data_IF_159420318692
#
_entry.id   IF_159420318692
#
_cell.length_a   1.000
_cell.length_b   1.000
_cell.length_c   1.000
_cell.angle_alpha   90.00
_cell.angle_beta   90.00
_cell.angle_gamma   90.00
#
_symmetry.space_group_name_H-M   'P 1'
#
loop_
_entity.id
_entity.type
_entity.pdbx_description
1 polymer ?
#
# COMPACT_ATOMS: atom_id res chain seq x y z
N UNK A 1 2.92 13.56 1.48
CA UNK A 1 1.29 12.35 2.13
C UNK A 1 0.49 12.16 0.82
N UNK A 2 -0.05 11.33 0.93
CA UNK A 2 -1.13 11.17 -0.47
C UNK A 2 -2.36 11.59 0.00
N UNK A 3 -2.55 12.73 -0.97
CA UNK A 3 -3.74 13.67 -0.26
C UNK A 3 -5.15 13.41 -0.45
N UNK A 4 -5.02 12.57 -1.81
CA UNK A 4 -6.14 12.14 -2.07
C UNK A 4 -6.37 11.00 -1.16
N UNK A 5 -5.96 10.40 -0.67
CA UNK A 5 -6.40 9.32 0.41
C UNK A 5 -6.60 9.74 1.45
N UNK A 6 -6.15 10.85 2.44
CA UNK A 6 -6.82 11.79 3.11
C UNK A 6 -7.99 12.08 3.24
N UNK A 7 -8.31 12.94 2.03
CA UNK A 7 -9.29 13.17 1.41
C UNK A 7 -10.71 12.90 1.32
N UNK A 8 -9.96 11.13 0.35
CA UNK A 8 -11.24 10.75 0.45
C UNK A 8 -11.76 9.42 2.12
N UNK A 9 -10.76 9.51 2.96
CA UNK A 9 -11.51 9.00 4.10
C UNK A 9 -11.63 10.06 4.80
N UNK A 10 -11.41 11.24 4.69
CA UNK A 10 -12.29 12.41 5.55
C UNK A 10 -13.50 12.62 4.98
N UNK A 11 -13.43 12.88 3.61
CA UNK A 11 -15.09 12.45 3.07
C UNK A 11 -16.10 11.53 3.53
N UNK A 12 -15.29 10.43 3.47
CA UNK A 12 -16.56 9.50 3.46
C UNK A 12 -16.54 9.37 5.20
N UNK A 13 -15.88 9.70 5.76
CA UNK A 13 -16.30 9.73 7.65
C UNK A 13 -17.39 10.77 7.32
N UNK A 14 -16.99 12.10 7.23
CA UNK A 14 -17.51 13.24 7.09
C UNK A 14 -19.40 12.90 6.61
N UNK A 15 -19.29 12.23 5.65
CA UNK A 15 -20.99 11.69 4.83
C UNK A 15 -21.31 10.75 6.08
N UNK A 16 -21.29 9.76 7.06
CA UNK A 16 -21.60 8.86 7.55
C UNK A 16 -21.53 9.89 8.88
N UNK A 17 -21.08 10.38 9.18
CA UNK A 17 -21.04 11.12 10.82
C UNK A 17 -22.40 11.94 10.58
N UNK A 18 -22.16 13.30 9.19
CA UNK A 18 -23.43 14.06 9.38
C UNK A 18 -24.34 13.59 8.99
N UNK A 19 -24.78 11.98 8.59
CA UNK A 19 -26.19 11.55 8.24
C UNK A 19 -26.80 11.24 10.07
N UNK A 20 -25.74 11.12 10.82
CA UNK A 20 -26.19 10.13 12.16
C UNK A 20 -26.34 11.98 12.78
N UNK A 21 -25.76 12.79 12.85
CA UNK A 21 -26.14 14.16 13.36
C UNK A 21 -27.41 14.32 12.93
N UNK A 22 -27.78 14.27 11.66
CA UNK A 22 -29.50 14.41 11.13
C UNK A 22 -30.29 13.85 11.98
N UNK A 23 -29.94 12.40 12.07
CA UNK A 23 -31.10 11.45 12.47
C UNK A 23 -31.37 11.58 13.66
N UNK A 24 -30.51 12.67 14.60
CA UNK A 24 -30.81 12.70 16.31
C UNK A 24 -29.97 12.90 17.65
N UNK A 25 -28.56 12.68 16.55
CA UNK A 25 -27.25 12.69 17.42
C UNK A 25 -26.41 11.46 17.65
N UNK A 26 -25.23 11.58 17.84
CA UNK A 26 -24.29 9.94 17.61
C UNK A 26 -24.45 9.64 19.09
N UNK A 27 -25.52 9.88 20.10
CA UNK A 27 -25.31 9.08 20.86
C UNK A 27 -26.31 7.15 20.69
N UNK A 28 -27.16 7.92 19.70
CA UNK A 28 -28.20 6.90 19.41
C UNK A 28 -26.84 6.09 18.25
N UNK A 29 -26.31 6.20 18.07
CA UNK A 29 -25.56 5.10 16.98
C UNK A 29 -24.08 4.61 17.92
N UNK A 30 -23.99 4.59 19.42
CA UNK A 30 -23.18 3.96 19.90
C UNK A 30 -23.48 3.10 20.64
N UNK A 31 -23.21 1.43 20.47
CA UNK A 31 -23.53 0.06 20.92
C UNK A 31 -21.57 -0.27 21.39
N UNK A 32 -21.54 -0.83 22.72
CA UNK A 32 -20.41 -1.22 22.88
C UNK A 32 -20.86 -2.91 22.60
N UNK A 33 -21.84 -3.71 22.82
CA UNK A 33 -21.97 -4.97 21.74
C UNK A 33 -21.80 -4.94 20.21
N UNK A 34 -22.15 -4.07 19.40
CA UNK A 34 -21.80 -4.17 18.17
C UNK A 34 -19.94 -3.61 18.11
N UNK A 35 -19.00 -2.68 19.00
CA UNK A 35 -17.80 -2.74 18.77
C UNK A 35 -17.15 -4.09 19.28
N UNK A 36 -17.26 -4.64 20.47
CA UNK A 36 -16.94 -6.07 20.25
C UNK A 36 -17.17 -6.75 19.54
N UNK A 37 -18.11 -7.00 18.83
CA UNK A 37 -18.67 -8.22 18.02
C UNK A 37 -17.52 -7.82 16.67
N UNK A 38 -17.53 -6.52 16.47
CA UNK A 38 -17.01 -6.42 15.04
C UNK A 38 -15.31 -6.40 14.99
N UNK A 39 -14.99 -5.21 15.76
CA UNK A 39 -13.50 -5.42 16.39
C UNK A 39 -13.08 -6.62 17.01
N UNK A 40 -13.71 -7.52 18.07
CA UNK A 40 -13.45 -8.51 18.76
C UNK A 40 -13.36 -10.08 17.88
N UNK A 41 -14.40 -9.59 16.99
CA UNK A 41 -14.37 -11.35 15.79
C UNK A 41 -13.73 -10.76 14.80
N UNK A 42 -13.19 -9.36 13.73
CA UNK A 42 -12.23 -9.39 13.05
C UNK A 42 -11.10 -9.62 13.62
N UNK A 43 -10.74 -9.32 14.47
CA UNK A 43 -9.49 -9.53 15.31
C UNK A 43 -9.19 -10.90 15.20
N UNK A 44 -9.93 -11.38 16.16
CA UNK A 44 -10.08 -13.21 16.14
C UNK A 44 -9.63 -13.80 14.70
N UNK A 45 -10.54 -13.52 14.23
CA UNK A 45 -10.41 -14.32 12.46
C UNK A 45 -9.15 -13.88 11.57
N UNK A 46 -8.37 -12.39 12.18
CA UNK A 46 -7.41 -12.09 11.67
C UNK A 46 -6.46 -12.89 12.25
N UNK A 47 -6.16 -13.85 13.35
CA UNK A 47 -5.42 -13.80 14.13
C UNK A 47 -5.28 -16.13 13.89
N UNK A 48 -6.29 -16.03 13.39
CA UNK A 48 -6.97 -17.41 12.38
C UNK A 48 -5.97 -17.60 11.23
N UNK A 49 -5.85 -16.73 10.71
CA UNK A 49 -5.46 -16.47 9.41
C UNK A 49 -3.48 -16.13 9.21
N UNK A 50 -3.14 -15.63 9.97
CA UNK A 50 -2.10 -14.92 10.14
C UNK A 50 -1.33 -14.81 11.25
N UNK A 51 -0.07 -14.95 11.34
CA UNK A 51 0.84 -15.21 12.50
C UNK A 51 0.82 -13.43 13.30
N UNK A 52 1.01 -13.65 14.66
CA UNK A 52 0.98 -12.67 14.87
C UNK A 52 1.85 -11.47 15.07
N UNK A 53 2.74 -11.69 14.65
CA UNK A 53 4.02 -11.01 14.03
C UNK A 53 3.56 -10.31 12.89
N UNK A 54 2.94 -10.98 11.67
CA UNK A 54 2.44 -10.33 10.69
C UNK A 54 1.72 -9.10 11.04
N UNK A 55 0.83 -9.52 12.07
CA UNK A 55 -0.03 -8.57 12.09
C UNK A 55 -0.15 -7.23 12.71
N UNK A 56 1.36 -7.44 13.73
CA UNK A 56 1.92 -6.04 14.60
C UNK A 56 2.86 -5.43 13.93
N UNK A 57 3.49 -5.75 12.71
CA UNK A 57 4.78 -5.44 11.97
C UNK A 57 3.59 -4.82 10.48
N UNK A 58 2.77 -5.69 10.06
CA UNK A 58 1.81 -5.46 8.48
C UNK A 58 1.25 -4.25 8.63
N UNK A 59 0.30 -3.97 9.61
CA UNK A 59 -0.87 -2.93 10.21
C UNK A 59 -0.33 -1.85 10.09
N UNK A 60 1.15 -1.54 11.10
CA UNK A 60 1.41 -0.10 10.85
C UNK A 60 2.32 0.02 9.82
N UNK A 61 3.01 -0.94 8.90
CA UNK A 61 3.60 -0.90 7.83
C UNK A 61 2.87 -0.37 6.37
N UNK A 62 1.71 -1.28 6.44
CA UNK A 62 0.98 -0.38 5.54
C UNK A 62 0.15 0.39 5.56
N UNK A 63 -0.30 1.01 6.73
CA UNK A 63 -0.69 2.19 7.24
C UNK A 63 0.03 3.55 6.54
N UNK A 64 1.80 3.71 7.13
CA UNK A 64 2.43 4.38 6.79
C UNK A 64 2.47 4.26 5.05
N UNK A 65 2.41 3.42 4.58
CA UNK A 65 2.79 3.04 3.11
C UNK A 65 1.97 3.86 2.30
N UNK A 66 0.80 3.78 2.91
CA UNK A 66 -0.41 4.12 2.43
C UNK A 66 -0.51 5.92 2.15
N UNK A 67 -0.29 6.27 2.89
CA UNK A 67 0.09 7.91 2.93
C UNK A 67 1.51 7.94 2.85
N UNK A 68 2.52 7.50 2.47
CA UNK A 68 3.82 7.92 1.77
C UNK A 68 3.72 8.05 0.53
N UNK A 69 4.28 9.18 0.06
CA UNK A 69 4.08 9.18 -1.84
C UNK A 69 5.46 9.42 -1.66
N UNK A 70 6.02 8.58 -2.93
CA UNK A 70 7.34 8.18 -3.74
C UNK A 70 7.62 9.64 -4.03
N UNK A 71 8.95 9.76 -4.19
CA UNK A 71 9.46 11.09 -3.93
C UNK A 71 9.81 11.58 -5.73
N UNK A 72 10.26 10.30 -6.29
CA UNK A 72 11.05 10.29 -7.70
C UNK A 72 10.20 9.41 -8.52
N UNK A 73 9.45 10.11 -9.42
CA UNK A 73 8.94 9.61 -10.86
C UNK A 73 9.45 8.53 -11.57
N UNK A 74 8.90 7.69 -12.37
CA UNK A 74 9.46 6.88 -12.93
C UNK A 74 10.57 7.45 -14.19
N UNK A 75 10.06 8.36 -14.61
CA UNK A 75 10.64 8.90 -15.58
C UNK A 75 11.72 9.48 -15.48
N UNK A 76 12.15 9.92 -14.09
CA UNK A 76 13.06 11.16 -13.37
C UNK A 76 13.98 10.11 -13.14
N UNK A 77 13.53 8.83 -12.71
CA UNK A 77 14.34 7.62 -12.40
C UNK A 77 15.57 6.97 -13.24
N UNK A 78 14.95 6.75 -14.18
CA UNK A 78 15.20 6.77 -15.94
C UNK A 78 16.04 7.75 -16.16
N UNK A 79 16.39 9.03 -15.99
CA UNK A 79 16.74 10.17 -16.26
C UNK A 79 18.02 10.17 -15.37
N UNK A 80 18.08 9.66 -13.89
CA UNK A 80 19.07 9.35 -13.11
C UNK A 80 20.02 8.39 -13.53
N UNK A 81 18.94 7.25 -13.70
CA UNK A 81 20.08 6.15 -14.20
C UNK A 81 20.93 6.12 -15.41
N UNK A 82 20.35 7.19 -16.37
CA UNK A 82 20.92 7.45 -17.82
C UNK A 82 22.15 8.08 -17.18
N UNK A 83 22.03 9.40 -16.47
CA UNK A 83 23.12 10.15 -15.87
C UNK A 83 23.94 9.54 -15.43
N UNK A 84 23.73 8.82 -14.24
CA UNK A 84 24.65 8.22 -13.78
C UNK A 84 25.40 7.12 -14.81
N UNK A 85 24.92 6.05 -15.73
CA UNK A 85 25.63 5.75 -16.42
C UNK A 85 26.81 6.49 -17.39
N UNK A 86 26.50 7.65 -17.74
CA UNK A 86 27.44 9.10 -17.92
C UNK A 86 28.60 9.17 -16.88
N UNK A 87 28.03 9.00 -15.91
CA UNK A 87 29.69 9.19 -14.91
C UNK A 87 30.65 8.11 -15.03
N UNK A 88 29.75 7.22 -14.63
CA UNK A 88 30.57 5.88 -14.49
C UNK A 88 31.61 5.70 -16.25
N UNK A 89 30.79 5.42 -16.93
CA UNK A 89 31.40 5.55 -18.62
C UNK A 89 32.68 6.47 -18.40
N UNK A 90 32.67 8.12 -17.78
CA UNK A 90 33.80 9.07 -17.98
C UNK A 90 34.51 8.97 -16.84
N UNK A 91 34.25 8.24 -15.55
CA UNK A 91 34.90 8.23 -14.54
C UNK A 91 35.47 7.17 -14.14
N UNK A 92 34.80 5.74 -14.59
CA UNK A 92 34.53 4.54 -13.94
C UNK A 92 33.82 4.46 -12.78
N UNK A 93 33.83 3.35 -12.25
CA UNK A 93 33.02 2.61 -10.91
C UNK A 93 33.26 4.23 -9.83
N UNK A 94 34.56 4.32 -9.32
CA UNK A 94 35.18 5.14 -8.48
C UNK A 94 34.58 6.66 -8.55
N UNK A 95 34.07 7.02 -9.67
CA UNK A 95 33.13 8.16 -10.01
C UNK A 95 32.05 8.18 -9.18
N UNK A 96 31.02 7.19 -9.45
CA UNK A 96 29.66 7.02 -8.48
C UNK A 96 29.70 7.23 -6.90
N UNK A 97 31.33 6.89 -6.42
CA UNK A 97 31.15 6.89 -4.79
C UNK A 97 30.31 8.68 -4.42
N UNK A 98 31.20 9.64 -5.37
CA UNK A 98 30.59 11.26 -5.24
C UNK A 98 29.43 11.33 -5.05
N UNK A 99 28.47 10.49 -6.15
CA UNK A 99 27.25 11.38 -6.72
C UNK A 99 26.26 11.05 -5.21
N UNK A 100 25.19 11.68 -5.04
CA UNK A 100 24.12 11.71 -3.96
C UNK A 100 23.16 11.13 -5.20
N UNK A 101 22.74 10.13 -4.48
CA UNK A 101 21.35 9.50 -5.23
C UNK A 101 20.18 9.77 -3.90
N UNK A 102 18.62 10.12 -4.79
CA UNK A 102 17.62 10.49 -4.04
C UNK A 102 17.32 9.22 -3.11
N UNK A 103 16.63 8.14 -4.50
CA UNK A 103 16.30 6.92 -4.29
C UNK A 103 17.29 6.00 -3.63
N UNK A 104 16.80 5.50 -2.59
CA UNK A 104 17.41 4.34 -1.21
C UNK A 104 17.84 3.23 -1.77
N UNK A 105 17.07 2.82 -2.94
CA UNK A 105 17.11 1.58 -3.28
C UNK A 105 18.70 1.64 -4.28
N UNK A 106 17.91 2.96 -5.01
CA UNK A 106 19.07 2.66 -6.30
C UNK A 106 20.18 3.22 -5.60
N UNK A 107 20.55 4.31 -4.57
CA UNK A 107 21.72 4.49 -3.88
C UNK A 107 22.58 2.93 -3.58
N UNK A 108 21.80 2.34 -2.56
CA UNK A 108 22.34 1.05 -2.85
C UNK A 108 22.90 0.32 -3.69
N UNK A 109 22.51 0.02 -4.79
CA UNK A 109 22.70 -0.52 -6.23
C UNK A 109 24.18 -0.30 -6.75
N UNK A 110 23.77 1.17 -6.57
CA UNK A 110 24.96 2.51 -7.19
C UNK A 110 26.40 1.63 -6.26
N UNK A 111 26.36 1.68 -4.84
CA UNK A 111 27.50 1.52 -4.32
C UNK A 111 27.88 0.43 -4.27
N UNK A 112 27.53 -0.57 -4.38
CA UNK A 112 27.96 -2.03 -4.77
C UNK A 112 28.49 -2.37 -6.49
N UNK A 113 27.94 -1.28 -7.34
CA UNK A 113 28.84 -0.42 -8.40
C UNK A 113 29.98 -0.19 -8.27
N UNK A 114 30.41 0.63 -7.32
CA UNK A 114 31.27 1.56 -7.27
C UNK A 114 32.13 0.44 -6.27
N UNK A 115 31.95 -0.59 -5.29
CA UNK A 115 32.88 -1.47 -4.76
C UNK A 115 33.11 -2.00 -5.49
N UNK A 116 33.00 -2.33 -6.91
CA UNK A 116 33.61 -3.46 -7.87
C UNK A 116 32.63 -4.90 -7.64
N UNK A 117 32.08 -4.73 -7.10
CA UNK A 117 31.27 -6.19 -6.87
C UNK A 117 30.66 -6.96 -8.66
N UNK A 118 30.58 -8.18 -8.59
CA UNK A 118 29.71 -8.45 -9.98
C UNK A 118 28.45 -8.14 -10.27
N UNK A 119 28.32 -8.89 -11.38
CA UNK A 119 26.86 -7.98 -12.23
C UNK A 119 25.76 -9.53 -11.41
N UNK A 120 25.80 -10.52 -11.23
CA UNK A 120 25.77 -11.52 -10.13
C UNK A 120 25.38 -11.48 -8.93
N UNK A 121 26.64 -10.96 -8.03
CA UNK A 121 26.07 -10.61 -6.78
C UNK A 121 24.92 -9.15 -6.68
N UNK A 122 25.35 -8.65 -7.37
CA UNK A 122 24.61 -6.83 -7.44
C UNK A 122 22.79 -7.54 -7.48
N UNK A 123 22.95 -8.33 -8.71
CA UNK A 123 21.82 -8.67 -9.16
C UNK A 123 21.04 -9.62 -7.97
N UNK A 124 21.43 -10.25 -7.36
CA UNK A 124 21.11 -11.86 -6.42
C UNK A 124 20.89 -10.90 -5.18
N UNK A 125 21.69 -10.10 -4.93
CA UNK A 125 20.99 -8.88 -3.44
C UNK A 125 20.48 -8.36 -3.77
N UNK A 126 20.13 -7.12 -5.05
CA UNK A 126 18.73 -6.17 -5.23
C UNK A 126 17.74 -7.39 -5.30
N UNK A 127 17.54 -8.29 -5.74
CA UNK A 127 16.48 -8.79 -6.13
C UNK A 127 15.83 -9.52 -5.07
N UNK A 128 16.61 -10.00 -3.81
CA UNK A 128 16.04 -10.82 -2.80
C UNK A 128 15.83 -9.36 -1.49
N UNK A 129 16.20 -8.30 -1.63
CA UNK A 129 16.00 -7.07 -1.15
C UNK A 129 14.46 -6.35 -1.50
N UNK A 130 14.57 -6.84 -2.35
CA UNK A 130 13.10 -6.30 -3.85
C UNK A 130 11.84 -7.23 -2.86
N UNK A 131 12.22 -8.05 -3.15
CA UNK A 131 11.31 -9.48 -2.95
C UNK A 131 10.87 -9.66 -1.54
N UNK A 132 11.94 -9.47 -0.73
CA UNK A 132 11.36 -9.09 0.93
C UNK A 132 10.67 -8.00 1.26
N UNK A 133 11.12 -6.90 0.69
CA UNK A 133 10.47 -5.78 0.63
C UNK A 133 9.04 -6.01 0.39
N UNK A 134 8.28 -6.52 -0.54
CA UNK A 134 7.32 -6.53 -1.59
C UNK A 134 6.74 -7.64 -0.71
N UNK A 135 7.20 -8.64 -0.01
CA UNK A 135 6.68 -9.89 0.50
C UNK A 135 6.10 -9.37 1.86
N UNK A 136 6.84 -8.17 2.54
CA UNK A 136 6.02 -7.64 3.68
C UNK A 136 4.57 -6.84 3.59
N UNK A 137 4.95 -6.13 1.91
CA UNK A 137 3.78 -5.05 1.93
C UNK A 137 2.69 -6.01 1.44
N UNK A 138 2.90 -6.67 0.91
CA UNK A 138 1.77 -7.70 0.19
C UNK A 138 1.29 -8.37 1.58
N UNK A 139 2.31 -8.67 2.72
CA UNK A 139 1.07 -9.03 4.00
C UNK A 139 0.64 -8.40 4.70
N UNK A 140 0.68 -6.76 4.76
CA UNK A 140 0.07 -6.12 5.11
C UNK A 140 -0.99 -5.70 4.21
N UNK A 141 -1.07 -5.73 3.18
CA UNK A 141 -2.63 -5.55 2.36
C UNK A 141 -3.36 -6.50 2.14
N UNK A 142 -2.61 -7.85 2.22
CA UNK A 142 -3.85 -9.13 2.53
C UNK A 142 -4.42 -8.98 4.29
N UNK A 143 -3.80 -8.65 4.97
CA UNK A 143 -4.45 -8.11 6.65
C UNK A 143 -5.49 -7.29 6.13
N UNK A 144 -4.99 -5.94 5.83
CA UNK A 144 -6.54 -4.97 5.58
C UNK A 144 -7.24 -5.45 4.72
N UNK A 145 -7.13 -5.92 3.57
CA UNK A 145 -8.39 -6.73 3.05
C UNK A 145 -8.86 -7.82 3.68
N UNK A 146 -8.30 -9.31 4.27
CA UNK A 146 -9.16 -9.90 5.20
C UNK A 146 -10.08 -9.09 6.47
N UNK A 147 -9.44 -8.30 6.79
CA UNK A 147 -10.42 -7.42 8.10
C UNK A 147 -12.02 -6.96 7.20
N UNK A 148 -11.26 -6.26 6.13
CA UNK A 148 -12.61 -5.73 5.28
C UNK A 148 -13.36 -6.73 5.07
N UNK A 149 -12.83 -7.54 4.81
CA UNK A 149 -13.87 -9.14 4.26
C UNK A 149 -14.31 -9.43 5.40
N UNK A 150 -14.12 -9.78 6.35
CA UNK A 150 -14.94 -10.13 7.70
C UNK A 150 -15.67 -9.26 8.60
N UNK A 151 -15.19 -8.11 8.40
CA UNK A 151 -16.00 -7.08 9.31
C UNK A 151 -17.41 -7.27 8.87
N UNK A 152 -17.81 -7.01 7.81
CA UNK A 152 -19.18 -7.35 7.19
C UNK A 152 -20.06 -8.76 7.42
N UNK A 153 -19.03 -9.54 7.44
CA UNK A 153 -19.59 -11.32 8.53
C UNK A 153 -19.93 -11.05 9.66
N UNK A 154 -18.96 -10.61 10.33
CA UNK A 154 -19.18 -10.24 11.70
C UNK A 154 -20.27 -9.29 12.37
N UNK A 155 -20.27 -8.43 11.23
CA UNK A 155 -21.97 -7.50 11.17
C UNK A 155 -23.36 -8.18 11.06
N UNK A 156 -23.18 -9.22 10.25
CA UNK A 156 -24.25 -10.03 10.23
C UNK A 156 -24.43 -11.00 11.21
N UNK A 157 -23.39 -11.63 12.04
CA UNK A 157 -23.52 -12.53 12.97
C UNK A 157 -24.12 -11.74 14.27
N UNK A 158 -23.71 -10.15 14.57
CA UNK A 158 -24.18 -9.30 15.64
C UNK A 158 -25.93 -9.32 15.21
N UNK A 159 -26.37 -9.04 14.12
CA UNK A 159 -27.30 -8.75 14.01
C UNK A 159 -28.46 -10.24 13.91
N UNK A 160 -28.08 -11.81 13.71
CA UNK A 160 -28.35 -12.58 14.12
C UNK A 160 -28.99 -12.55 15.56
N UNK A 161 -27.38 -12.56 16.57
CA UNK A 161 -27.07 -12.14 18.21
C UNK A 161 -28.22 -11.35 18.72
N UNK A 162 -28.51 -10.31 18.02
CA UNK A 162 -29.63 -9.63 18.53
C UNK A 162 -31.00 -9.75 18.54
N UNK A 163 -31.09 -10.32 17.01
CA UNK A 163 -32.77 -10.70 16.58
C UNK A 163 -32.84 -12.46 17.67
N UNK A 164 -32.29 -12.70 18.16
CA UNK A 164 -32.37 -13.78 18.64
C UNK A 164 -32.24 -13.47 20.31
N UNK A 165 -31.88 -12.44 20.78
CA UNK A 165 -31.91 -11.78 21.99
C UNK A 165 -33.23 -11.23 22.02
N UNK A 166 -33.85 -10.54 21.18
CA UNK A 166 -35.22 -9.75 20.63
C UNK A 166 -36.26 -10.67 21.27
N UNK A 167 -35.96 -12.00 20.19
CA UNK A 167 -36.99 -13.06 20.38
C UNK A 167 -36.98 -13.50 21.85
N UNK A 168 -36.13 -13.92 22.48
CA UNK A 168 -35.92 -14.77 23.85
C UNK A 168 -36.62 -13.52 25.10
N UNK A 169 -36.39 -12.27 24.36
CA UNK A 169 -37.69 -11.08 25.46
C UNK A 169 -38.97 -10.84 24.87
N UNK A 170 -39.36 -11.61 23.68
CA UNK A 170 -41.07 -11.04 23.07
C UNK A 170 -42.14 -10.37 24.41
N UNK A 171 -41.38 -11.36 25.60
CA UNK A 171 -42.53 -10.51 26.79
C UNK A 171 -42.30 -9.09 27.63
N UNK A 172 -41.19 -8.78 27.26
CA UNK A 172 -40.62 -7.30 27.59
C UNK A 172 -40.89 -6.16 26.64
N UNK A 173 -41.79 -5.41 25.86
CA UNK A 173 -41.68 -4.50 25.35
C UNK A 173 -40.31 -3.77 25.13
N UNK A 174 -40.16 -3.40 26.40
CA UNK A 174 -38.77 -2.35 26.98
C UNK A 174 -37.98 -2.88 26.34
N UNK A 175 -37.71 -3.93 26.09
CA UNK A 175 -35.95 -4.58 25.84
C UNK A 175 -36.26 -4.69 24.17
N UNK A 176 -36.95 -5.00 23.06
CA UNK A 176 -37.16 -5.14 21.87
C UNK A 176 -35.99 -4.15 21.08
N UNK A 177 -36.21 -2.34 21.10
CA UNK A 177 -35.89 -1.69 20.60
C UNK A 177 -34.26 -1.63 21.18
N UNK A 178 -34.22 -1.77 22.09
CA UNK A 178 -32.23 -2.24 22.61
C UNK A 178 -31.65 -3.06 21.81
N UNK A 179 -32.25 -4.36 21.58
CA UNK A 179 -31.69 -5.34 20.72
C UNK A 179 -31.89 -5.29 19.58
N UNK A 180 -33.01 -4.48 18.56
CA UNK A 180 -33.17 -4.65 17.40
C UNK A 180 -31.93 -2.92 17.13
N UNK A 181 -31.59 -2.26 17.81
CA UNK A 181 -31.07 -0.90 17.90
C UNK A 181 -29.51 -2.10 17.47
N UNK A 182 -28.79 -2.32 18.55
CA UNK A 182 -27.75 -3.34 18.76
C UNK A 182 -27.38 -4.04 17.08
N UNK A 183 -28.37 -5.20 16.85
CA UNK A 183 -28.23 -5.96 15.64
C UNK A 183 -28.51 -4.94 14.68
N UNK A 184 -28.59 -3.98 14.48
CA UNK A 184 -28.35 -2.53 13.26
C UNK A 184 -27.16 -1.92 13.41
N UNK A 185 -27.11 -1.53 14.57
CA UNK A 185 -25.57 -1.07 15.00
C UNK A 185 -24.38 -2.03 13.97
N UNK A 186 -24.78 -2.95 14.43
CA UNK A 186 -23.78 -4.25 14.34
C UNK A 186 -23.18 -4.33 13.13
N UNK A 187 -24.20 -4.23 11.89
CA UNK A 187 -24.37 -4.07 10.87
C UNK A 187 -23.40 -3.10 10.04
N UNK A 188 -24.00 -1.78 10.34
CA UNK A 188 -23.81 -0.44 10.22
C UNK A 188 -22.07 -0.32 10.14
N UNK A 189 -21.57 -0.42 11.42
CA UNK A 189 -20.12 -0.70 11.80
C UNK A 189 -19.27 -2.06 10.98
N UNK A 190 -19.50 -2.78 10.74
CA UNK A 190 -18.87 -3.85 9.82
C UNK A 190 -18.98 -3.16 8.12
N UNK A 191 -20.11 -2.81 7.95
CA UNK A 191 -20.04 -2.14 6.17
C UNK A 191 -18.97 -0.94 6.78
N UNK A 192 -19.02 0.03 7.82
CA UNK A 192 -18.04 1.05 7.71
C UNK A 192 -16.45 1.01 8.08
N UNK A 193 -16.26 0.36 8.92
CA UNK A 193 -14.56 -0.56 8.98
C UNK A 193 -14.40 -1.23 7.19
N UNK A 194 -15.41 -1.90 6.94
CA UNK A 194 -14.98 -2.79 5.60
C UNK A 194 -14.87 -1.42 4.78
N UNK A 195 -15.66 -0.86 3.92
CA UNK A 195 -15.81 -0.04 2.91
C UNK A 195 -15.15 1.33 3.10
N UNK A 196 -15.00 1.90 4.19
CA UNK A 196 -14.32 3.21 4.26
C UNK A 196 -12.97 3.26 4.81
N UNK A 197 -12.59 1.88 5.20
CA UNK A 197 -11.26 1.71 5.92
C UNK A 197 -10.66 0.91 5.51
N UNK A 198 -10.67 -0.60 5.40
CA UNK A 198 -9.88 -1.13 5.53
C UNK A 198 -9.69 -1.93 3.96
N UNK A 199 -11.09 -1.72 3.29
CA UNK A 199 -11.12 -2.48 1.38
C UNK A 199 -10.54 -1.29 0.92
N UNK A 200 -10.47 0.18 1.21
CA UNK A 200 -9.62 1.19 0.12
C UNK A 200 -8.06 1.16 0.83
N UNK A 201 -8.04 1.09 1.89
CA UNK A 201 -6.58 0.71 2.28
C UNK A 201 -5.77 -0.15 1.71
N UNK A 202 -6.87 -1.77 1.36
CA UNK A 202 -6.02 -3.23 0.68
C UNK A 202 -6.24 -2.14 -0.69
N UNK A 203 -6.90 -1.94 -1.36
CA UNK A 203 -6.42 -1.48 -2.81
C UNK A 203 -5.78 -0.68 -3.28
N UNK A 204 -5.46 0.48 -2.38
CA UNK A 204 -4.21 1.20 -2.33
C UNK A 204 -2.80 0.81 -2.59
N UNK A 205 -2.75 -0.30 -1.23
CA UNK A 205 -1.86 -0.54 -1.50
C UNK A 205 -1.53 -1.84 -1.76
N UNK A 206 -1.84 -2.54 -2.64
CA UNK A 206 -2.09 -3.58 -4.46
C UNK A 206 -1.24 -2.68 -5.21
N UNK A 207 -2.49 -1.37 -5.29
CA UNK A 207 -1.91 -0.60 -6.21
C UNK A 207 -0.13 -0.33 -6.52
N UNK A 208 0.10 0.73 -4.68
CA UNK A 208 1.36 0.83 -4.64
C UNK A 208 2.48 -0.51 -4.90
N UNK A 209 2.13 -1.53 -4.59
CA UNK A 209 2.79 -2.87 -4.35
C UNK A 209 3.04 -3.28 -5.90
N UNK A 210 2.34 -2.70 -6.94
CA UNK A 210 2.53 -3.17 -8.35
C UNK A 210 3.71 -2.08 -8.61
N UNK A 211 3.36 -1.07 -8.48
CA UNK A 211 4.42 0.67 -8.73
C UNK A 211 6.36 0.15 -8.10
N UNK A 212 5.88 -0.52 -7.11
CA UNK A 212 7.38 -0.48 -6.05
C UNK A 212 8.02 -1.79 -6.85
N UNK A 213 7.15 -2.96 -7.21
CA UNK A 213 7.48 -4.09 -7.65
C UNK A 213 8.45 -3.41 -9.01
N UNK A 214 7.59 -2.80 -9.96
CA UNK A 214 8.10 -1.94 -11.07
C UNK A 214 9.19 -1.58 -11.47
N UNK A 215 9.06 -0.43 -10.28
CA UNK A 215 10.30 0.73 -9.87
C UNK A 215 11.76 -0.17 -9.79
N UNK A 216 11.71 -1.22 -8.74
CA UNK A 216 12.68 -1.69 -8.04
C UNK A 216 13.53 -2.68 -9.12
N UNK A 217 12.51 -3.15 -10.05
CA UNK A 217 12.98 -4.23 -11.30
C UNK A 217 13.63 -3.10 -12.37
N UNK A 218 13.07 -1.80 -12.49
CA UNK A 218 14.08 -0.70 -13.17
C UNK A 218 15.23 -0.36 -12.99
N UNK A 219 15.47 -0.29 -11.42
CA UNK A 219 16.51 0.25 -10.96
C UNK A 219 17.34 -0.91 -11.00
N UNK A 220 17.08 -2.35 -11.14
CA UNK A 220 18.31 -3.39 -10.94
C UNK A 220 18.61 -3.39 -12.47
N UNK A 221 17.74 -3.29 -13.66
CA UNK A 221 18.21 -3.48 -14.75
C UNK A 221 19.28 -2.37 -15.02
N UNK A 222 19.13 -0.83 -14.36
CA UNK A 222 19.66 0.09 -14.99
C UNK A 222 20.77 -0.22 -14.21
N UNK A 223 20.78 -0.57 -12.74
CA UNK A 223 22.45 -0.71 -12.17
C UNK A 223 23.45 -1.68 -12.70
N UNK A 224 22.53 -2.62 -13.38
CA UNK A 224 23.14 -4.16 -14.00
C UNK A 224 23.94 -3.11 -15.61
N UNK A 225 23.01 -2.88 -15.89
CA UNK A 225 23.52 -2.05 -17.43
C UNK A 225 24.27 -0.50 -16.91
N UNK A 226 24.53 -0.24 -15.75
CA UNK A 226 25.70 1.15 -15.76
C UNK A 226 26.85 -0.20 -15.02
N UNK A 227 26.97 -1.60 -14.63
CA UNK A 227 27.86 -2.24 -14.43
C UNK A 227 28.98 -2.90 -15.83
N UNK A 228 27.63 -3.05 -16.93
CA UNK A 228 28.03 -3.40 -17.50
C UNK A 228 28.81 -2.53 -18.84
N UNK A 229 28.77 -1.05 -18.32
CA UNK A 229 29.36 -0.20 -18.89
C UNK A 229 29.05 0.15 -20.66
N UNK A 230 26.96 0.29 -20.51
CA UNK A 230 26.37 -0.04 -21.11
C UNK A 230 26.21 1.98 -21.61
N UNK A 231 26.12 1.86 -23.01
CA UNK A 231 26.36 3.42 -23.10
C UNK A 231 25.01 3.99 -22.35
N UNK A 232 24.67 5.51 -22.31
CA UNK A 232 23.48 6.31 -21.45
C UNK A 232 22.40 6.21 -22.34
N UNK A 233 23.07 6.24 -23.81
CA UNK A 233 21.36 6.44 -24.64
C UNK A 233 20.92 4.92 -24.50
N UNK A 234 21.58 3.84 -24.83
CA UNK A 234 21.12 2.05 -24.55
C UNK A 234 20.34 2.16 -23.41
N UNK A 235 20.99 2.96 -22.15
CA UNK A 235 20.33 2.33 -20.62
C UNK A 235 19.14 2.84 -20.82
N UNK A 236 18.92 4.98 -21.34
CA UNK A 236 17.71 5.48 -21.24
C UNK A 236 16.71 4.61 -21.95
N UNK A 237 17.56 4.28 -23.59
CA UNK A 237 16.32 3.48 -24.51
C UNK A 237 15.61 1.98 -23.89
N UNK A 238 16.28 1.06 -23.28
CA UNK A 238 16.00 -0.54 -22.67
C UNK A 238 15.03 0.19 -21.55
N UNK A 239 15.20 1.70 -20.57
CA UNK A 239 14.22 1.45 -19.20
C UNK A 239 13.13 2.39 -19.45
N UNK A 240 13.31 3.17 -21.02
CA UNK A 240 11.89 4.02 -21.38
C UNK A 240 10.67 2.67 -21.52
N UNK A 241 10.62 1.07 -22.10
CA UNK A 241 9.95 0.39 -21.81
C UNK A 241 9.05 0.30 -20.54
N UNK A 242 9.80 0.62 -19.39
CA UNK A 242 9.12 0.65 -18.23
C UNK A 242 8.03 1.42 -17.70
N UNK A 243 7.92 2.49 -18.58
CA UNK A 243 7.25 3.55 -18.74
C UNK A 243 6.03 3.40 -19.56
N UNK A 244 4.80 3.62 -19.12
CA UNK A 244 3.47 3.70 -19.36
C UNK A 244 3.42 4.61 -20.93
N UNK A 245 3.00 3.94 -21.85
CA UNK A 245 2.71 4.12 -23.11
C UNK A 245 2.27 6.14 -23.43
N UNK A 246 1.97 6.51 -22.52
CA UNK A 246 1.75 8.06 -22.45
C UNK A 246 2.72 8.39 -22.04
N UNK A 247 3.96 8.48 -21.48
CA UNK A 247 5.41 9.33 -21.07
C UNK A 247 6.29 8.69 -21.65
N UNK A 248 6.33 7.37 -22.96
CA UNK A 248 7.24 7.08 -24.06
C UNK A 248 7.10 8.12 -24.55
N UNK A 249 6.61 8.79 -25.56
CA UNK A 249 6.71 9.89 -26.42
C UNK A 249 7.21 10.95 -26.18
N UNK A 250 7.40 11.58 -25.00
CA UNK A 250 8.22 12.79 -24.06
C UNK A 250 9.38 12.10 -23.90
N UNK A 251 9.92 10.85 -23.62
CA UNK A 251 11.08 11.06 -23.37
C UNK A 251 12.30 10.17 -24.43
N UNK A 252 11.43 10.40 -25.87
CA UNK A 252 12.52 10.19 -27.37
C UNK A 252 13.74 11.46 -27.38
N UNK A 253 14.65 11.39 -27.43
CA UNK A 253 15.09 12.44 -28.05
C UNK A 253 15.13 13.07 -29.25
N UNK A 254 15.05 14.56 -29.06
CA UNK A 254 14.21 14.78 -30.55
C UNK A 254 15.61 14.53 -31.42
N UNK A 255 15.30 14.22 -32.29
CA UNK A 255 16.15 14.06 -33.77
C UNK A 255 16.95 15.06 -33.92
N UNK A 256 18.61 14.74 -33.89
CA UNK A 256 19.99 15.83 -34.38
C UNK A 256 20.07 16.15 -35.74
N UNK A 257 19.42 17.32 -36.20
CA UNK A 257 19.39 17.56 -37.51
C UNK A 257 21.02 17.54 -38.03
N UNK A 258 20.37 16.96 -39.02
CA UNK A 258 21.79 16.07 -40.12
C UNK A 258 22.76 17.74 -40.52
#
# INVERSE_FOLDING_TARGET
MDIATGLGLLAGATVVVTLMLMGGGLGMFVSDHAVIIIFGGSFAASLIRFPLSSIFHGLPLGMKFVFTMRRISQRELVDEIAGLAEIARKQGPIGLEKVEVEDPYLAKGIRFVADGYDAEFIRDNLERDRDNFLSHLDEGQKIYRAVGDCAPAFGMIGTLIGMVQMFANMTDPSKLGPFMATALLATLYGAVVANILCLPIADKLHLKLADEEINRTLIIDGVLMIRESKSPTLVREMLIAYLPEKHRGEAEPEPVPA
#
